data_IF_146250309717
#
_entry.id   IF_146250309717
#
_cell.length_a   1.000
_cell.length_b   1.000
_cell.length_c   1.000
_cell.angle_alpha   90.00
_cell.angle_beta   90.00
_cell.angle_gamma   90.00
#
_symmetry.space_group_name_H-M   'P 1'
#
loop_
_entity.id
_entity.type
_entity.pdbx_description
1 polymer ?
#
# COMPACT_ATOMS: atom_id res chain seq x y z
N UNK A 1 4.69 -1.15 -5.98
CA UNK A 1 4.17 -0.22 -5.52
C UNK A 1 3.03 -0.24 -5.46
N UNK A 2 2.35 0.76 -4.54
CA UNK A 2 0.33 0.64 -4.23
C UNK A 2 -0.17 0.64 -5.47
N UNK A 3 0.41 1.55 -6.43
CA UNK A 3 -0.76 1.69 -8.03
C UNK A 3 -1.13 0.82 -8.99
N UNK A 4 -0.89 -0.91 -8.37
CA UNK A 4 -0.37 -1.81 -9.45
C UNK A 4 -1.14 -2.93 -8.03
N UNK A 5 -2.33 -4.08 -8.80
CA UNK A 5 -2.80 -5.20 -8.09
C UNK A 5 -1.96 -6.27 -8.07
N UNK A 6 -1.45 -7.02 -6.99
CA UNK A 6 -0.89 -8.20 -7.11
C UNK A 6 -1.22 -9.02 -8.16
N UNK A 7 -1.81 -9.29 -8.25
CA UNK A 7 -2.74 -10.25 -9.82
C UNK A 7 -1.71 -10.00 -10.92
N UNK A 8 -1.64 -8.29 -11.48
CA UNK A 8 -1.07 -7.74 -12.55
C UNK A 8 0.45 -7.65 -12.44
N UNK A 9 1.10 -8.83 -11.58
CA UNK A 9 2.76 -8.97 -11.30
C UNK A 9 3.20 -9.08 -12.89
N UNK A 10 2.31 -10.58 -13.56
CA UNK A 10 2.80 -10.43 -14.66
C UNK A 10 3.46 -9.29 -15.62
N UNK A 11 2.13 -8.30 -16.13
CA UNK A 11 1.85 -7.26 -16.43
C UNK A 11 3.80 -6.36 -16.33
N UNK A 12 3.90 -5.95 -14.95
CA UNK A 12 5.48 -5.34 -14.38
C UNK A 12 5.98 -6.00 -15.41
N UNK A 13 5.95 -7.18 -15.11
CA UNK A 13 7.46 -8.39 -15.30
C UNK A 13 7.71 -8.46 -17.08
N UNK A 14 6.80 -8.02 -17.62
CA UNK A 14 6.93 -8.37 -18.89
C UNK A 14 7.52 -6.53 -19.37
N UNK A 15 6.97 -5.66 -18.52
CA UNK A 15 7.38 -4.65 -19.19
C UNK A 15 9.05 -4.36 -18.70
N UNK A 16 9.41 -4.72 -17.70
CA UNK A 16 10.90 -4.99 -17.28
C UNK A 16 11.98 -5.41 -17.87
N UNK A 17 11.25 -7.48 -18.32
CA UNK A 17 11.97 -7.71 -19.48
C UNK A 17 12.30 -7.44 -20.77
N UNK A 18 11.36 -6.26 -21.24
CA UNK A 18 11.78 -5.57 -22.78
C UNK A 18 11.71 -6.27 -23.52
N UNK A 19 10.16 -7.56 -23.39
CA UNK A 19 9.79 -8.16 -24.73
C UNK A 19 9.21 -7.65 -25.36
N UNK A 20 8.64 -6.14 -25.34
CA UNK A 20 8.19 -5.16 -25.73
C UNK A 20 9.56 -4.19 -25.78
N UNK A 21 10.28 -3.99 -27.59
CA UNK A 21 11.19 -2.68 -27.30
C UNK A 21 10.99 -1.46 -27.57
N UNK A 22 9.74 -0.92 -28.43
CA UNK A 22 9.69 0.33 -28.24
C UNK A 22 8.74 0.81 -26.94
N UNK A 23 9.37 1.54 -26.62
CA UNK A 23 8.81 2.36 -24.99
C UNK A 23 7.76 2.90 -24.58
N UNK A 24 7.41 2.78 -25.84
CA UNK A 24 5.99 3.80 -26.01
C UNK A 24 4.43 2.88 -26.40
N UNK A 25 4.85 1.60 -27.11
CA UNK A 25 4.68 0.69 -27.12
C UNK A 25 4.20 0.22 -25.86
N UNK A 26 5.28 -0.12 -24.68
CA UNK A 26 5.34 -1.00 -24.07
C UNK A 26 4.53 -0.24 -22.46
N UNK A 27 4.76 0.97 -22.55
CA UNK A 27 3.79 2.00 -21.77
C UNK A 27 3.02 2.33 -21.91
N UNK A 28 2.30 2.20 -23.48
CA UNK A 28 0.54 1.36 -23.73
C UNK A 28 0.39 0.15 -23.14
N UNK A 29 0.87 -0.51 -23.44
CA UNK A 29 0.92 -2.37 -23.24
C UNK A 29 0.99 -2.39 -21.66
N UNK A 30 1.63 -1.66 -20.85
CA UNK A 30 1.24 -1.75 -19.27
C UNK A 30 0.37 -0.81 -18.76
N UNK A 31 -0.18 0.30 -19.61
CA UNK A 31 -1.31 0.95 -18.88
C UNK A 31 -2.60 0.28 -19.33
N UNK A 32 -2.91 -0.47 -20.30
CA UNK A 32 -4.02 -0.79 -20.93
C UNK A 32 -3.87 -2.58 -19.52
N UNK A 33 -2.66 -3.22 -19.38
CA UNK A 33 -2.70 -4.45 -18.39
C UNK A 33 -2.53 -4.35 -17.12
N UNK A 34 -2.51 -3.53 -16.70
CA UNK A 34 -3.03 -3.18 -15.53
C UNK A 34 -4.20 -2.66 -15.32
N UNK A 35 -5.01 -2.35 -16.47
CA UNK A 35 -6.29 -1.28 -16.26
C UNK A 35 -6.13 0.09 -15.01
N UNK A 36 -5.14 0.87 -15.63
CA UNK A 36 -4.75 1.53 -14.82
C UNK A 36 -5.93 2.80 -14.91
N UNK A 37 -6.73 3.35 -15.83
CA UNK A 37 -7.74 4.28 -16.13
C UNK A 37 -9.35 3.65 -15.10
N UNK A 38 -9.23 2.05 -14.77
CA UNK A 38 -9.87 1.61 -13.71
C UNK A 38 -9.63 1.39 -12.68
N UNK A 39 -8.18 1.02 -12.58
CA UNK A 39 -8.05 1.52 -10.80
C UNK A 39 -7.44 2.06 -10.04
N UNK A 40 -6.63 3.16 -11.01
CA UNK A 40 -5.85 3.83 -10.19
C UNK A 40 -6.64 5.33 -10.83
N UNK A 41 -6.53 6.28 -9.56
CA UNK A 41 -7.14 7.33 -9.92
C UNK A 41 -6.42 8.70 -10.45
N UNK A 42 -4.95 8.19 -9.83
CA UNK A 42 -3.99 9.28 -10.53
C UNK A 42 -3.31 8.83 -11.86
N UNK A 43 -2.88 9.98 -12.89
CA UNK A 43 -2.64 10.46 -14.26
C UNK A 43 -1.14 9.08 -14.26
N UNK A 44 -1.27 8.57 -15.09
CA UNK A 44 -0.06 7.35 -15.12
C UNK A 44 0.87 8.21 -15.77
N UNK A 45 0.79 9.21 -16.62
CA UNK A 45 1.91 10.25 -16.77
C UNK A 45 2.90 10.43 -15.58
N UNK A 46 2.08 10.96 -14.36
CA UNK A 46 2.84 11.12 -13.12
C UNK A 46 3.72 10.21 -12.54
N UNK A 47 3.48 8.68 -13.23
CA UNK A 47 4.22 7.37 -12.50
C UNK A 47 5.27 6.90 -13.36
N UNK A 48 5.49 7.70 -14.79
CA UNK A 48 6.24 7.41 -16.34
C UNK A 48 7.68 7.75 -15.96
N UNK A 49 7.85 8.42 -15.16
CA UNK A 49 9.65 8.95 -14.68
C UNK A 49 9.58 7.41 -14.23
N UNK A 50 8.92 6.92 -13.32
CA UNK A 50 9.83 6.15 -12.55
C UNK A 50 9.65 4.46 -12.88
N UNK A 51 8.44 4.40 -14.02
CA UNK A 51 8.53 2.79 -14.83
C UNK A 51 9.75 2.95 -15.82
N UNK A 52 10.06 4.55 -16.73
CA UNK A 52 10.85 4.27 -17.50
C UNK A 52 12.16 3.86 -17.21
N UNK A 53 12.67 4.56 -15.95
CA UNK A 53 13.56 4.76 -15.50
C UNK A 53 14.05 2.85 -15.06
N UNK A 54 12.84 2.47 -14.05
CA UNK A 54 13.14 1.06 -13.47
C UNK A 54 13.46 -0.02 -14.93
N UNK A 55 12.46 0.29 -16.11
CA UNK A 55 12.90 -0.25 -17.10
C UNK A 55 14.28 -0.15 -17.69
N UNK A 56 14.62 0.79 -18.10
CA UNK A 56 16.06 1.25 -18.85
C UNK A 56 17.39 0.44 -17.40
N UNK A 57 16.98 0.65 -16.34
CA UNK A 57 17.76 0.32 -15.06
C UNK A 57 17.93 -2.00 -14.94
N UNK A 58 16.79 -2.15 -15.45
CA UNK A 58 16.29 -3.79 -15.80
C UNK A 58 16.23 -4.03 -13.76
N UNK A 59 15.64 -2.72 -13.17
CA UNK A 59 15.39 -2.90 -11.96
C UNK A 59 13.92 -3.48 -11.54
N UNK A 60 13.58 -4.56 -10.88
CA UNK A 60 12.25 -5.07 -10.52
C UNK A 60 11.33 -4.27 -10.22
N UNK A 61 9.97 -4.53 -10.90
CA UNK A 61 9.04 -3.48 -10.34
C UNK A 61 7.59 -4.54 -9.53
N UNK A 62 7.08 -4.66 -8.72
CA UNK A 62 6.31 -5.42 -7.85
C UNK A 62 5.23 -4.85 -7.42
N UNK A 63 3.86 -5.09 -7.98
CA UNK A 63 2.57 -5.16 -7.16
C UNK A 63 2.40 -5.38 -5.97
N UNK A 64 2.44 -4.09 -5.31
CA UNK A 64 1.80 -4.20 -3.82
C UNK A 64 -0.02 -4.55 -3.54
N UNK A 65 -0.59 -3.69 -4.54
CA UNK A 65 -1.75 -3.91 -3.93
C UNK A 65 -2.93 -5.09 -3.27
N UNK A 66 -3.56 -4.51 -3.08
CA UNK A 66 -4.60 -5.83 -2.80
C UNK A 66 -5.88 -5.25 -4.01
N UNK A 67 -6.20 -6.56 -4.60
CA UNK A 67 -7.08 -6.28 -5.57
C UNK A 67 -8.92 -5.32 -5.17
N UNK A 68 -8.97 -4.73 -6.04
CA UNK A 68 -10.67 -4.21 -6.00
C UNK A 68 -11.80 -4.66 -5.53
N UNK A 69 -11.37 -6.08 -6.39
CA UNK A 69 -12.69 -6.97 -5.83
C UNK A 69 -12.72 -7.43 -4.59
N UNK A 70 -11.31 -7.68 -3.73
CA UNK A 70 -11.11 -8.28 -2.32
C UNK A 70 -11.34 -6.75 -1.76
N UNK A 71 -11.23 -5.70 -1.81
CA UNK A 71 -11.32 -4.41 -1.29
C UNK A 71 -12.50 -3.76 -0.93
N UNK A 72 -13.37 -3.77 -1.93
CA UNK A 72 -14.79 -3.93 -2.14
C UNK A 72 -16.02 -5.06 -1.05
N UNK A 73 -15.39 -6.14 -1.08
CA UNK A 73 -15.95 -7.12 -0.37
C UNK A 73 -15.84 -6.68 0.84
N UNK A 74 -14.46 -6.26 1.27
CA UNK A 74 -14.53 -6.10 2.50
C UNK A 74 -15.10 -4.75 2.81
N UNK A 75 -14.93 -3.45 2.30
CA UNK A 75 -15.57 -2.02 2.62
C UNK A 75 -17.31 -2.72 2.57
N UNK A 76 -18.35 -3.44 2.13
CA UNK A 76 -19.18 -3.82 1.85
C UNK A 76 -19.76 -4.44 3.57
N UNK A 77 -18.82 -4.88 4.07
CA UNK A 77 -19.36 -6.48 5.25
C UNK A 77 -18.49 -6.38 6.08
N UNK A 78 -17.04 -5.75 5.83
CA UNK A 78 -15.76 -6.36 6.87
C UNK A 78 -14.95 -7.42 6.60
N UNK A 79 -13.98 -8.06 7.30
CA UNK A 79 -13.05 -9.03 7.14
C UNK A 79 -13.81 -9.84 6.84
N UNK A 80 -14.84 -10.28 8.20
CA UNK A 80 -15.49 -11.86 7.47
C UNK A 80 -16.17 -11.97 6.14
N UNK A 81 -15.74 -11.27 5.28
CA UNK A 81 -16.28 -11.49 3.61
C UNK A 81 -15.14 -11.96 2.99
N UNK A 82 -13.82 -11.81 3.31
CA UNK A 82 -12.37 -12.73 3.14
C UNK A 82 -12.77 -14.30 2.69
N UNK A 83 -11.92 -14.73 2.11
CA UNK A 83 -12.31 -16.31 1.46
C UNK A 83 -10.87 -16.44 2.08
N UNK A 84 -10.68 -17.85 2.38
CA UNK A 84 -9.54 -18.67 3.06
C UNK A 84 -8.44 -17.86 2.21
N UNK A 85 -8.30 -17.97 0.68
CA UNK A 85 -7.61 -17.57 0.16
C UNK A 85 -7.00 -16.58 -0.20
N UNK A 86 -8.42 -15.69 -0.33
CA UNK A 86 -7.49 -13.86 0.11
C UNK A 86 -6.96 -13.93 1.20
N UNK A 87 -7.68 -14.53 2.20
CA UNK A 87 -6.64 -14.06 3.90
C UNK A 87 -5.22 -14.72 3.47
N UNK A 88 -5.05 -15.78 3.15
CA UNK A 88 -3.94 -16.66 2.70
C UNK A 88 -2.52 -15.37 1.85
N UNK A 89 -3.57 -15.00 0.76
CA UNK A 89 -2.69 -13.85 -0.11
C UNK A 89 -2.17 -12.95 0.24
N UNK A 90 -3.61 -12.10 1.34
CA UNK A 90 -2.91 -10.84 2.43
C UNK A 90 -2.28 -10.51 3.44
N UNK A 91 -2.61 -11.63 4.12
CA UNK A 91 -1.91 -11.88 5.57
C UNK A 91 -1.03 -12.68 5.79
N UNK A 92 0.25 -12.54 5.85
CA UNK A 92 1.35 -13.60 6.09
C UNK A 92 1.40 -13.72 7.75
N UNK A 93 0.89 -12.92 8.11
CA UNK A 93 0.86 -13.07 9.60
C UNK A 93 -0.50 -13.01 10.44
N UNK A 94 -1.53 -13.89 10.35
CA UNK A 94 -2.75 -13.45 10.86
C UNK A 94 -2.80 -13.03 12.46
N UNK A 95 -1.94 -13.72 13.27
CA UNK A 95 -2.01 -13.23 14.28
C UNK A 95 -1.57 -12.12 14.80
N UNK A 96 -0.05 -11.56 14.09
CA UNK A 96 0.51 -9.72 14.24
C UNK A 96 -0.54 -8.70 13.54
N UNK A 97 -1.72 -9.17 12.39
CA UNK A 97 -2.98 -8.77 11.68
C UNK A 97 -3.65 -8.47 12.72
N UNK A 98 -4.28 -9.82 13.52
CA UNK A 98 -4.98 -9.54 14.54
C UNK A 98 -4.77 -8.62 15.70
N UNK A 99 -3.56 -8.69 16.13
CA UNK A 99 -2.87 -7.85 17.19
C UNK A 99 -2.66 -6.37 17.20
N UNK A 100 -2.21 -6.05 15.77
CA UNK A 100 -1.69 -5.14 15.44
C UNK A 100 -2.32 -3.79 15.72
N UNK A 101 -3.73 -4.33 16.52
CA UNK A 101 -5.01 -2.74 16.33
C UNK A 101 -4.46 -2.27 18.12
N UNK A 102 -3.73 -3.14 18.95
CA UNK A 102 -3.54 -2.90 20.20
C UNK A 102 -1.98 -2.18 20.16
N UNK A 103 -1.30 -1.49 19.47
CA UNK A 103 -0.04 -1.28 19.13
C UNK A 103 -0.19 0.26 19.62
N UNK A 104 0.46 0.54 20.61
CA UNK A 104 0.63 1.75 21.08
C UNK A 104 0.67 3.04 19.70
N UNK A 105 -0.11 3.82 20.15
CA UNK A 105 -0.81 5.20 19.34
C UNK A 105 -1.32 4.63 17.86
N UNK A 106 -2.01 3.28 17.58
CA UNK A 106 -2.60 2.94 16.37
C UNK A 106 -4.09 3.64 16.48
N UNK A 107 -4.51 4.25 17.95
CA UNK A 107 -6.01 4.88 18.02
C UNK A 107 -5.70 6.05 17.32
N UNK A 108 -4.30 6.79 17.52
CA UNK A 108 -4.16 8.13 16.96
C UNK A 108 -3.78 8.02 15.14
N UNK A 109 -3.43 7.17 15.19
CA UNK A 109 -3.20 7.15 13.47
C UNK A 109 -4.57 6.87 12.84
N UNK A 110 -5.51 6.07 13.69
CA UNK A 110 -7.02 5.62 13.15
C UNK A 110 -7.63 7.27 13.09
N UNK A 111 -7.73 7.88 14.16
CA UNK A 111 -8.09 9.15 14.24
C UNK A 111 -7.77 10.65 13.57
N UNK A 112 -6.60 10.74 13.25
CA UNK A 112 -5.88 11.62 12.34
C UNK A 112 -5.30 11.01 11.55
N UNK A 113 -5.59 10.14 10.36
CA UNK A 113 -4.79 9.77 8.87
C UNK A 113 -6.40 9.29 8.63
N UNK A 114 -6.89 7.75 9.28
CA UNK A 114 -7.97 7.08 8.83
C UNK A 114 -8.93 7.83 8.55
N UNK A 115 -9.25 8.32 9.32
CA UNK A 115 -10.73 9.15 9.71
C UNK A 115 -10.87 10.16 8.91
N UNK A 116 -9.51 11.01 8.83
CA UNK A 116 -9.44 12.08 7.71
C UNK A 116 -9.39 11.54 6.28
N UNK A 117 -8.60 10.93 6.09
CA UNK A 117 -9.23 9.87 4.29
C UNK A 117 -10.50 9.55 4.29
N UNK A 118 -11.03 8.94 5.33
CA UNK A 118 -12.96 8.56 5.33
C UNK A 118 -13.16 9.88 4.63
N UNK A 119 -13.36 10.75 5.58
CA UNK A 119 -14.06 11.79 5.16
C UNK A 119 -13.57 12.49 3.78
N UNK A 120 -12.60 12.84 3.65
CA UNK A 120 -12.38 13.30 2.43
C UNK A 120 -13.24 12.49 1.20
N UNK A 121 -12.80 11.17 1.04
CA UNK A 121 -13.40 10.45 0.05
C UNK A 121 -14.17 10.38 0.20
N UNK A 122 -15.10 10.41 1.18
CA UNK A 122 -16.63 10.69 0.90
C UNK A 122 -16.87 11.78 0.76
N UNK A 123 -16.29 13.16 0.70
CA UNK A 123 -16.69 14.50 0.42
C UNK A 123 -16.43 14.45 -1.31
N UNK A 124 -15.89 14.05 -1.89
CA UNK A 124 -15.57 13.54 -3.45
C UNK A 124 -16.50 12.22 -3.98
N UNK A 125 -17.49 11.73 -3.12
CA UNK A 125 -18.48 10.58 -3.66
C UNK A 125 -17.61 9.51 -3.85
N UNK A 126 -16.35 8.80 -3.51
CA UNK A 126 -16.19 7.73 -3.51
C UNK A 126 -15.57 6.81 -3.23
N UNK A 127 -17.05 6.82 -1.56
CA UNK A 127 -17.32 5.09 -0.81
C UNK A 127 -18.72 4.95 -1.12
N UNK A 128 -19.07 5.48 -2.00
CA UNK A 128 -20.29 5.02 -2.62
C UNK A 128 -21.72 5.80 -1.89
N UNK A 129 -22.94 5.47 -1.58
CA UNK A 129 -24.21 6.27 -0.98
C UNK A 129 -24.17 6.20 0.63
N UNK A 130 -23.75 4.61 1.29
CA UNK A 130 -23.84 4.42 2.53
C UNK A 130 -22.03 4.25 2.90
N UNK A 131 -21.56 4.98 2.80
CA UNK A 131 -20.32 4.20 3.73
C UNK A 131 -20.44 4.18 4.98
N UNK A 132 -19.69 3.06 5.45
CA UNK A 132 -19.62 2.70 6.57
C UNK A 132 -18.03 2.71 7.14
N UNK A 133 -17.82 3.81 8.38
CA UNK A 133 -16.40 4.03 8.86
C UNK A 133 -15.97 2.78 9.18
N UNK A 134 -16.29 1.73 10.13
CA UNK A 134 -15.32 0.63 10.36
C UNK A 134 -15.34 -0.52 8.91
N UNK A 135 -16.27 -0.17 8.50
CA UNK A 135 -16.10 -1.41 6.91
C UNK A 135 -14.66 -0.10 6.52
N UNK A 136 -14.24 0.79 6.30
CA UNK A 136 -13.14 1.65 5.72
C UNK A 136 -11.84 1.34 6.26
N UNK A 137 -12.07 1.35 7.59
CA UNK A 137 -11.20 1.26 8.51
C UNK A 137 -10.74 -0.38 7.74
N UNK A 138 -11.91 -1.91 8.18
CA UNK A 138 -11.39 -2.65 8.24
C UNK A 138 -10.80 -3.31 6.42
N UNK A 139 -11.10 -2.37 5.73
CA UNK A 139 -10.22 -2.35 4.57
C UNK A 139 -9.07 -1.51 4.32
N UNK A 140 -8.43 -0.41 4.89
CA UNK A 140 -7.49 0.42 5.38
C UNK A 140 -6.61 -0.73 5.95
N UNK A 141 -6.97 -1.68 6.95
CA UNK A 141 -5.93 -2.55 7.57
C UNK A 141 -5.57 -3.32 6.52
N UNK A 142 -6.59 -4.38 5.72
CA UNK A 142 -6.21 -5.08 4.88
C UNK A 142 -5.23 -4.29 3.92
N UNK A 143 -5.32 -3.08 3.10
CA UNK A 143 -4.36 -2.47 2.08
C UNK A 143 -3.30 -2.67 2.80
N UNK A 144 -3.03 -1.74 4.15
CA UNK A 144 -1.79 -2.01 4.40
C UNK A 144 -1.34 -3.14 5.12
N UNK A 145 -1.71 -4.46 5.54
CA UNK A 145 -1.27 -5.33 5.26
C UNK A 145 -0.97 -6.04 4.20
N UNK A 146 -1.67 -6.12 3.09
CA UNK A 146 -1.87 -6.76 1.80
C UNK A 146 -0.51 -6.06 1.16
N UNK A 147 0.18 -5.09 1.17
CA UNK A 147 1.09 -4.19 0.82
C UNK A 147 2.24 -5.23 1.10
N UNK A 148 2.21 -4.82 2.94
CA UNK A 148 3.55 -5.51 3.44
C UNK A 148 3.51 -7.06 2.96
N UNK A 149 2.50 -7.22 3.18
CA UNK A 149 2.93 -8.88 3.19
C UNK A 149 3.70 -9.11 1.42
N UNK A 150 2.71 -8.31 0.52
CA UNK A 150 3.95 -8.72 -0.73
C UNK A 150 5.18 -8.06 -1.27
N UNK A 151 5.56 -7.09 -0.11
CA UNK A 151 6.74 -6.87 0.26
C UNK A 151 7.73 -7.52 0.62
N UNK A 152 6.92 -7.93 1.78
CA UNK A 152 7.74 -9.34 3.10
C UNK A 152 8.52 -10.40 2.02
N UNK A 153 7.52 -11.14 1.09
CA UNK A 153 7.54 -12.48 0.27
C UNK A 153 8.31 -12.15 -0.41
N UNK A 154 8.64 -10.67 -1.27
CA UNK A 154 9.65 -10.55 -2.43
C UNK A 154 10.92 -10.33 -1.62
N UNK A 155 10.87 -9.90 -0.63
CA UNK A 155 12.16 -9.36 0.19
C UNK A 155 12.55 -10.89 0.79
N UNK A 156 11.88 -11.77 1.19
CA UNK A 156 12.38 -12.55 1.63
C UNK A 156 12.70 -13.98 0.64
N UNK A 157 12.34 -13.40 -1.16
CA UNK A 157 12.26 -14.44 -1.83
C UNK A 157 14.02 -13.90 -2.29
N UNK A 158 14.26 -12.46 -2.31
CA UNK A 158 15.44 -12.02 -3.41
C UNK A 158 16.81 -11.54 -2.06
N UNK A 159 16.41 -11.35 -1.12
CA UNK A 159 17.39 -10.76 -0.08
C UNK A 159 17.44 -9.34 -0.21
N UNK A 160 16.93 -8.66 -1.57
CA UNK A 160 17.57 -7.35 -2.16
C UNK A 160 16.87 -6.39 -1.08
N UNK A 161 17.64 -5.42 -1.22
CA UNK A 161 16.51 -3.88 -0.76
C UNK A 161 15.27 -3.74 -1.51
N UNK A 162 13.85 -3.12 -0.96
CA UNK A 162 13.07 -2.70 -2.00
C UNK A 162 13.17 -1.24 -1.58
N UNK A 163 12.71 -0.51 -2.72
CA UNK A 163 11.50 0.90 -2.53
C UNK A 163 10.29 0.66 -2.94
N UNK A 164 9.39 1.22 -1.67
CA UNK A 164 8.31 0.96 -1.64
C UNK A 164 7.65 2.46 -1.93
N UNK A 165 6.63 2.94 -2.98
CA UNK A 165 5.98 3.82 -3.46
C UNK A 165 4.58 3.65 -3.28
N UNK A 166 4.08 4.67 -2.09
CA UNK A 166 2.88 4.26 -1.77
C UNK A 166 2.07 5.82 -1.36
N UNK A 167 1.26 5.65 -0.63
CA UNK A 167 0.55 7.69 -0.50
C UNK A 167 0.61 7.49 0.74
N UNK A 168 1.09 8.66 1.34
CA UNK A 168 1.40 9.03 2.38
C UNK A 168 0.66 8.62 3.96
N UNK A 169 -0.66 8.30 3.13
CA UNK A 169 -1.23 8.42 4.82
C UNK A 169 -0.85 6.83 4.72
N UNK A 170 -0.77 5.64 4.08
CA UNK A 170 -0.01 4.48 4.58
C UNK A 170 1.52 4.41 5.80
N UNK A 171 1.74 5.59 5.37
CA UNK A 171 3.25 5.66 6.11
C UNK A 171 3.49 6.84 7.69
N UNK A 172 2.49 7.65 6.92
CA UNK A 172 2.09 8.79 8.27
C UNK A 172 2.18 7.79 9.87
N UNK A 173 2.98 8.60 10.92
CA UNK A 173 3.02 7.85 11.78
C UNK A 173 3.81 6.51 12.16
N UNK A 174 4.51 6.17 11.12
CA UNK A 174 4.79 4.81 10.79
C UNK A 174 3.90 3.59 11.28
N UNK A 175 2.09 3.77 11.39
CA UNK A 175 1.89 3.11 11.34
C UNK A 175 0.51 2.26 10.99
N UNK A 176 1.02 2.33 9.90
CA UNK A 176 0.01 1.69 8.13
C UNK A 176 1.50 0.36 8.17
N UNK A 177 2.38 0.59 6.56
CA UNK A 177 2.75 -0.05 6.22
C UNK A 177 4.06 -0.66 6.60
N UNK A 178 4.81 0.40 7.37
CA UNK A 178 6.07 0.29 8.20
C UNK A 178 5.98 -0.38 9.36
N UNK A 179 5.18 -0.25 9.98
CA UNK A 179 4.98 -1.21 11.54
C UNK A 179 4.65 -2.00 11.21
N UNK A 180 4.11 -2.57 10.10
CA UNK A 180 3.54 -4.00 9.66
C UNK A 180 4.56 -4.66 8.94
N UNK A 181 5.52 -4.55 8.24
CA UNK A 181 6.72 -4.85 7.68
C UNK A 181 7.37 -5.31 9.08
N UNK A 182 7.99 -4.33 10.18
CA UNK A 182 8.54 -4.79 10.99
C UNK A 182 8.34 -5.98 12.45
N UNK A 183 6.81 -5.46 12.01
CA UNK A 183 6.44 -6.93 12.84
C UNK A 183 6.31 -8.55 12.09
N UNK A 184 6.29 -7.98 11.50
CA UNK A 184 6.18 -9.56 10.62
C UNK A 184 7.57 -10.09 10.40
N UNK A 185 8.35 -9.21 10.38
CA UNK A 185 10.13 -9.58 10.44
C UNK A 185 11.09 -8.52 10.98
N UNK A 186 11.22 -8.46 12.34
CA UNK A 186 12.08 -7.42 13.24
C UNK A 186 13.32 -7.57 12.72
N UNK A 187 14.07 -8.26 11.72
CA UNK A 187 15.18 -7.93 11.23
C UNK A 187 15.18 -7.02 10.46
N UNK A 188 14.46 -6.47 9.66
CA UNK A 188 14.38 -5.74 8.82
C UNK A 188 14.48 -4.37 9.31
N UNK A 189 15.48 -3.83 8.52
CA UNK A 189 15.40 -2.17 8.30
C UNK A 189 14.62 -1.27 7.48
N UNK A 190 13.33 -0.92 8.32
CA UNK A 190 12.24 -0.11 7.78
C UNK A 190 12.46 1.30 7.85
N UNK A 191 12.74 2.29 6.88
CA UNK A 191 12.73 3.52 6.47
C UNK A 191 11.51 3.88 5.69
N UNK A 192 10.73 5.36 6.04
CA UNK A 192 10.13 6.07 5.60
C UNK A 192 10.69 7.37 5.36
N UNK A 193 10.28 7.42 3.82
CA UNK A 193 10.51 8.87 3.66
C UNK A 193 9.20 9.64 3.26
N UNK A 194 8.72 10.82 3.55
CA UNK A 194 7.67 11.62 3.13
C UNK A 194 8.31 12.78 2.13
N UNK A 195 7.31 12.77 0.67
CA UNK A 195 7.64 13.21 0.06
C UNK A 195 6.63 14.45 0.37
N UNK A 196 7.31 16.00 0.03
CA UNK A 196 6.96 17.45 0.14
C UNK A 196 5.76 17.32 1.57
N UNK A 197 6.15 16.96 2.97
CA UNK A 197 5.51 16.87 4.35
C UNK A 197 5.23 18.47 4.52
N UNK A 198 3.96 18.62 4.85
CA UNK A 198 3.38 20.06 5.65
C UNK A 198 4.10 19.72 7.13
N UNK A 199 3.86 20.37 7.78
CA UNK A 199 4.12 20.33 9.57
C UNK A 199 3.26 19.81 9.65
N UNK A 200 1.87 19.51 9.71
CA UNK A 200 1.07 18.47 10.19
C UNK A 200 2.00 16.94 10.17
N UNK A 201 2.50 16.73 8.74
CA UNK A 201 2.40 15.50 8.80
C UNK A 201 3.80 14.92 9.45
N UNK A 202 4.92 15.81 10.03
CA UNK A 202 6.10 16.01 10.70
C UNK A 202 5.67 16.08 11.88
N UNK A 203 5.25 16.56 12.75
CA UNK A 203 4.73 17.24 13.88
C UNK A 203 4.80 16.67 15.22
N UNK A 204 4.27 14.92 14.69
CA UNK A 204 4.13 14.33 15.80
C UNK A 204 4.52 12.95 15.60
N UNK A 205 5.47 12.46 16.38
CA UNK A 205 5.77 10.54 17.34
C UNK A 205 4.69 10.85 17.98
N UNK A 206 3.91 9.41 16.96
CA UNK A 206 2.92 9.20 18.03
C UNK A 206 3.17 8.48 19.27
N UNK A 207 4.41 8.44 18.92
CA UNK A 207 5.16 7.70 20.28
C UNK A 207 5.74 8.44 21.89
N UNK A 208 4.47 9.47 21.53
CA UNK A 208 4.57 10.97 22.86
C UNK A 208 4.13 9.94 23.82
N UNK A 209 4.71 8.97 24.04
CA UNK A 209 4.74 8.48 26.23
C UNK A 209 6.12 8.49 26.13
N UNK A 210 6.82 9.13 25.53
CA UNK A 210 8.00 9.93 26.38
C UNK A 210 9.13 8.80 26.21
N UNK A 211 9.66 9.10 24.57
CA UNK A 211 10.90 8.94 23.96
C UNK A 211 11.03 9.44 22.81
N UNK A 212 12.07 10.60 23.05
CA UNK A 212 12.61 11.77 22.25
C UNK A 212 12.80 10.73 20.48
N UNK A 213 12.18 11.24 19.44
CA UNK A 213 12.36 11.58 17.64
C UNK A 213 13.68 12.25 18.02
N UNK A 214 15.21 11.65 17.67
CA UNK A 214 16.66 12.01 17.09
C UNK A 214 15.91 12.77 15.56
N UNK A 215 16.05 13.78 15.51
CA UNK A 215 16.25 14.44 14.16
C UNK A 215 17.31 14.00 12.85
#
# INVERSE_FOLDING_TARGET
>A
MEMVQAKFQPALDDFISGATKDDERAEKELFERVEWDQRWQWPFEGYLPVFRTCRKLGIPLVALNVEDETIKKVSAGGLSRLTVEEKEKFIVDPQGFKTFTQRPGYGKYVNSVVMDSYAFHAQMGLLGDTPNPQYFLAARMLWDEGMSSMAYRRIKRTGNTMVVLEGAGHVKYRMGSVARLEKMDPSLVVKSILLNPTPADTGGSIDDDGVESVR
#
